data_IF_608735472620
#
_entry.id   IF_608735472620
#
_cell.length_a   1.000
_cell.length_b   1.000
_cell.length_c   1.000
_cell.angle_alpha   90.00
_cell.angle_beta   90.00
_cell.angle_gamma   90.00
#
_symmetry.space_group_name_H-M   'P 1'
#
loop_
_entity.id
_entity.type
_entity.pdbx_description
1 polymer ?
#
# COMPACT_ATOMS: atom_id res chain seq x y z
N UNK A 1 -106.34 56.57 -21.51
CA UNK A 1 -105.74 55.64 -21.22
C UNK A 1 -104.43 55.17 -21.71
N UNK A 2 -103.80 56.35 -22.58
CA UNK A 2 -102.80 55.87 -23.29
C UNK A 2 -101.68 56.23 -22.86
N UNK A 3 -101.57 57.21 -21.73
CA UNK A 3 -99.64 58.07 -21.10
C UNK A 3 -99.16 57.23 -20.50
N UNK A 4 -99.84 56.07 -19.41
CA UNK A 4 -99.08 55.21 -18.46
C UNK A 4 -98.45 53.91 -19.18
N UNK A 5 -98.54 53.61 -20.55
CA UNK A 5 -97.54 52.51 -21.39
C UNK A 5 -95.94 53.20 -21.46
N UNK A 6 -96.32 54.42 -21.89
CA UNK A 6 -94.79 54.87 -22.59
C UNK A 6 -94.28 55.21 -21.60
N UNK A 7 -94.38 55.52 -20.28
CA UNK A 7 -92.82 55.57 -19.06
C UNK A 7 -92.45 54.24 -19.01
N UNK A 8 -93.17 53.25 -19.14
CA UNK A 8 -92.75 51.62 -18.76
C UNK A 8 -91.63 51.49 -19.83
N UNK A 9 -92.06 51.39 -21.17
CA UNK A 9 -91.35 51.36 -22.31
C UNK A 9 -89.67 52.36 -22.14
N UNK A 10 -89.68 53.37 -21.85
CA UNK A 10 -88.25 53.92 -22.18
C UNK A 10 -87.69 53.66 -20.63
N UNK A 11 -88.31 52.97 -19.65
CA UNK A 11 -87.58 52.58 -18.27
C UNK A 11 -87.12 51.63 -17.80
N UNK A 12 -87.89 50.54 -18.86
CA UNK A 12 -87.10 49.10 -19.72
C UNK A 12 -86.05 49.53 -20.45
N UNK A 13 -86.21 50.38 -21.20
CA UNK A 13 -84.57 50.40 -22.16
C UNK A 13 -83.79 50.79 -21.92
N UNK A 14 -83.81 52.09 -20.68
CA UNK A 14 -82.71 52.49 -20.04
C UNK A 14 -81.85 51.53 -18.74
N UNK A 15 -82.69 50.70 -18.30
CA UNK A 15 -81.89 49.49 -17.31
C UNK A 15 -81.86 48.18 -17.87
N UNK A 16 -82.28 48.27 -19.47
CA UNK A 16 -81.35 47.15 -20.22
C UNK A 16 -79.97 48.10 -21.21
N UNK A 17 -79.96 49.18 -20.98
CA UNK A 17 -79.00 49.95 -21.62
C UNK A 17 -77.75 50.24 -20.65
N UNK A 18 -78.11 50.19 -18.95
CA UNK A 18 -77.70 50.17 -17.83
C UNK A 18 -77.09 48.79 -17.69
N UNK A 19 -77.80 47.63 -17.73
CA UNK A 19 -77.41 46.46 -17.57
C UNK A 19 -76.27 45.95 -18.32
N UNK A 20 -76.38 46.64 -20.05
CA UNK A 20 -75.75 45.84 -21.00
C UNK A 20 -74.06 46.52 -20.65
N UNK A 21 -74.11 48.07 -20.34
CA UNK A 21 -72.29 48.72 -19.82
C UNK A 21 -72.63 47.71 -18.93
N UNK A 22 -73.00 47.42 -17.50
CA UNK A 22 -72.79 46.61 -16.21
C UNK A 22 -71.83 45.29 -16.91
N UNK A 23 -72.53 44.70 -17.60
CA UNK A 23 -72.06 43.30 -18.01
C UNK A 23 -70.66 43.67 -19.04
N UNK A 24 -70.31 44.81 -19.93
CA UNK A 24 -69.37 45.01 -20.33
C UNK A 24 -68.28 45.50 -19.85
N UNK A 25 -68.51 46.22 -18.80
CA UNK A 25 -67.62 46.38 -17.82
C UNK A 25 -67.00 45.32 -16.62
N UNK A 26 -68.24 44.63 -16.43
CA UNK A 26 -67.38 43.40 -15.34
C UNK A 26 -66.95 42.41 -16.66
N UNK A 27 -67.27 42.46 -17.31
CA UNK A 27 -66.21 41.07 -18.75
C UNK A 27 -65.08 42.06 -18.49
N UNK A 28 -64.32 43.48 -18.99
CA UNK A 28 -63.39 43.87 -19.06
C UNK A 28 -62.82 43.55 -17.55
N UNK A 29 -63.23 43.99 -16.44
CA UNK A 29 -62.89 43.62 -15.18
C UNK A 29 -62.09 42.30 -14.93
N UNK A 30 -63.18 41.36 -15.18
CA UNK A 30 -62.41 39.65 -15.49
C UNK A 30 -61.34 39.72 -16.17
N UNK A 31 -61.10 40.45 -17.01
CA UNK A 31 -59.89 40.12 -18.04
C UNK A 31 -58.84 40.85 -17.82
N UNK A 32 -59.13 42.02 -17.02
CA UNK A 32 -57.58 42.46 -16.48
C UNK A 32 -57.18 41.62 -15.10
N UNK A 33 -58.25 41.11 -14.80
CA UNK A 33 -58.14 40.05 -13.33
C UNK A 33 -57.41 38.98 -14.15
N UNK A 34 -57.87 38.19 -15.10
CA UNK A 34 -56.84 37.32 -15.69
C UNK A 34 -55.48 37.47 -16.32
N UNK A 35 -55.19 38.45 -16.47
CA UNK A 35 -54.09 39.15 -17.42
C UNK A 35 -53.31 39.34 -15.90
N UNK A 36 -53.52 39.92 -15.22
CA UNK A 36 -53.05 40.39 -13.50
C UNK A 36 -52.71 39.38 -13.19
N UNK A 37 -53.23 37.62 -13.24
CA UNK A 37 -53.02 36.50 -12.79
C UNK A 37 -52.29 36.00 -13.36
N UNK A 38 -52.02 35.84 -14.90
CA UNK A 38 -51.24 35.57 -15.58
C UNK A 38 -49.88 36.10 -15.28
N UNK A 39 -49.72 37.49 -15.27
CA UNK A 39 -48.36 38.20 -15.27
C UNK A 39 -47.72 37.82 -13.64
N UNK A 40 -48.63 37.74 -12.87
CA UNK A 40 -47.81 37.24 -11.45
C UNK A 40 -47.36 35.80 -11.41
N UNK A 41 -48.19 34.81 -11.98
CA UNK A 41 -47.94 33.89 -12.37
C UNK A 41 -46.22 33.49 -13.13
N UNK A 42 -45.70 34.17 -14.20
CA UNK A 42 -44.91 34.45 -15.09
C UNK A 42 -43.26 35.45 -14.46
N UNK A 43 -44.02 36.26 -13.47
CA UNK A 43 -43.21 37.09 -12.13
C UNK A 43 -42.44 35.92 -11.35
N UNK A 44 -43.77 34.78 -10.63
CA UNK A 44 -42.88 33.97 -9.95
C UNK A 44 -41.92 33.20 -10.26
N UNK A 45 -42.25 32.70 -11.38
CA UNK A 45 -41.58 31.75 -12.31
C UNK A 45 -40.25 32.06 -12.57
N UNK A 46 -40.14 33.35 -13.18
CA UNK A 46 -38.88 34.07 -13.01
C UNK A 46 -37.99 34.32 -12.30
N UNK A 47 -38.83 34.64 -10.81
CA UNK A 47 -38.00 34.62 -9.24
C UNK A 47 -37.61 33.23 -9.30
N UNK A 48 -38.33 32.50 -9.49
CA UNK A 48 -37.97 30.93 -9.13
C UNK A 48 -36.55 30.53 -9.41
N UNK A 49 -37.01 31.15 -10.81
CA UNK A 49 -35.22 30.57 -12.38
C UNK A 49 -34.13 31.49 -11.41
N UNK A 50 -34.60 32.87 -11.31
CA UNK A 50 -33.20 33.57 -10.85
C UNK A 50 -33.21 33.28 -9.89
N UNK A 51 -33.38 32.72 -8.90
CA UNK A 51 -33.15 32.14 -7.43
C UNK A 51 -32.29 30.87 -7.96
N UNK A 52 -32.49 29.48 -8.23
CA UNK A 52 -32.15 28.35 -8.52
C UNK A 52 -30.73 29.00 -10.15
N UNK A 53 -30.73 30.04 -10.65
CA UNK A 53 -29.48 30.45 -11.14
C UNK A 53 -28.81 31.20 -9.62
N UNK A 54 -29.30 31.78 -9.26
CA UNK A 54 -28.20 32.05 -8.29
C UNK A 54 -27.39 30.99 -7.31
N UNK A 55 -28.25 30.29 -6.74
CA UNK A 55 -28.06 28.82 -6.01
C UNK A 55 -26.97 28.19 -7.24
N UNK A 56 -26.98 28.01 -8.44
CA UNK A 56 -26.22 27.27 -9.22
C UNK A 56 -24.79 28.12 -8.94
N UNK A 57 -25.12 29.10 -9.52
CA UNK A 57 -24.01 30.02 -9.13
C UNK A 57 -22.84 30.17 -8.13
N UNK A 58 -23.83 30.18 -6.90
CA UNK A 58 -23.25 29.77 -5.98
C UNK A 58 -22.45 28.77 -5.02
N UNK A 59 -23.10 27.38 -6.40
CA UNK A 59 -22.30 25.76 -5.84
C UNK A 59 -21.49 25.90 -7.21
N UNK A 60 -21.00 26.09 -7.86
CA UNK A 60 -20.15 26.22 -8.89
C UNK A 60 -18.74 26.65 -8.48
N UNK A 61 -17.62 25.96 -8.51
CA UNK A 61 -16.20 25.97 -8.41
C UNK A 61 -15.60 27.23 -8.83
N UNK A 62 -15.05 27.90 -8.06
CA UNK A 62 -14.64 29.23 -8.36
C UNK A 62 -13.27 28.86 -9.53
N UNK A 63 -12.78 29.97 -9.91
CA UNK A 63 -11.26 29.57 -11.34
C UNK A 63 -10.30 29.51 -9.83
N UNK A 64 -10.13 29.53 -9.16
CA UNK A 64 -8.98 29.56 -8.32
C UNK A 64 -9.14 27.80 -8.34
N UNK A 65 -10.70 27.42 -7.41
CA UNK A 65 -10.65 26.02 -7.00
C UNK A 65 -10.60 25.28 -8.58
N UNK A 66 -10.67 25.46 -9.73
CA UNK A 66 -10.14 25.28 -10.52
C UNK A 66 -8.75 25.27 -11.16
N UNK A 67 -8.33 26.22 -10.54
CA UNK A 67 -6.64 25.96 -11.06
C UNK A 67 -6.00 25.08 -10.03
N UNK A 68 -6.38 25.26 -8.85
CA UNK A 68 -5.89 24.03 -7.88
C UNK A 68 -5.56 22.36 -8.74
N UNK A 69 -7.30 22.04 -8.82
CA UNK A 69 -7.91 20.94 -9.38
C UNK A 69 -6.96 20.65 -10.37
N UNK A 70 -6.54 21.31 -11.28
CA UNK A 70 -5.71 21.16 -12.52
C UNK A 70 -4.02 21.00 -12.23
N UNK A 71 -3.96 21.67 -10.82
CA UNK A 71 -2.43 21.75 -10.67
C UNK A 71 -2.44 19.82 -9.85
N UNK A 72 -3.04 19.61 -9.00
CA UNK A 72 -2.82 18.61 -8.77
C UNK A 72 -3.09 17.61 -9.73
N UNK A 73 -3.89 16.81 -10.73
CA UNK A 73 -3.96 16.24 -11.45
C UNK A 73 -2.57 16.54 -12.25
N UNK A 74 -1.99 17.44 -12.68
CA UNK A 74 -0.78 17.72 -12.98
C UNK A 74 0.36 16.62 -12.24
N UNK A 75 0.62 16.99 -11.03
CA UNK A 75 1.30 16.39 -10.27
C UNK A 75 1.49 14.88 -10.10
N UNK A 76 -0.02 14.49 -10.11
CA UNK A 76 -0.58 12.97 -10.19
C UNK A 76 0.08 12.29 -11.54
N UNK A 77 -0.33 12.49 -12.99
CA UNK A 77 0.74 12.34 -13.79
C UNK A 77 1.84 12.87 -14.21
N UNK A 78 2.64 13.69 -13.41
CA UNK A 78 3.86 13.09 -12.84
C UNK A 78 4.41 12.20 -12.15
N UNK A 79 3.80 11.74 -10.95
CA UNK A 79 3.93 11.20 -10.18
C UNK A 79 3.94 9.52 -10.95
N UNK A 80 3.19 9.60 -11.57
CA UNK A 80 2.76 8.01 -12.20
C UNK A 80 3.61 7.98 -13.33
N UNK A 81 4.43 8.60 -13.97
CA UNK A 81 5.27 8.67 -15.23
C UNK A 81 6.65 8.21 -14.23
N UNK A 82 6.98 9.04 -13.42
CA UNK A 82 8.35 8.82 -12.41
C UNK A 82 8.23 7.18 -12.39
N UNK A 83 6.92 6.58 -11.31
CA UNK A 83 7.00 5.31 -11.05
C UNK A 83 7.07 4.35 -12.07
N UNK A 84 6.41 4.72 -13.40
CA UNK A 84 6.53 3.93 -14.63
C UNK A 84 7.97 3.99 -14.90
N UNK A 85 8.96 4.97 -15.40
CA UNK A 85 10.21 4.97 -15.38
C UNK A 85 11.19 4.43 -14.54
N UNK A 86 10.76 4.63 -12.88
CA UNK A 86 11.22 3.73 -12.26
C UNK A 86 11.47 1.99 -12.55
N UNK A 87 10.08 1.82 -12.57
CA UNK A 87 9.46 0.11 -12.93
C UNK A 87 10.45 -0.42 -14.28
N UNK A 88 10.45 0.61 -15.07
CA UNK A 88 11.24 0.05 -15.98
C UNK A 88 12.89 0.13 -16.30
N UNK A 89 13.00 0.82 -15.60
CA UNK A 89 14.68 1.24 -14.94
C UNK A 89 14.99 -0.42 -14.05
N UNK A 90 14.09 -0.71 -13.51
CA UNK A 90 14.30 -1.89 -12.38
C UNK A 90 14.13 -3.12 -13.48
N UNK A 91 13.32 -3.27 -14.43
CA UNK A 91 12.62 -4.41 -15.34
C UNK A 91 14.36 -4.35 -15.91
N UNK A 92 14.49 -3.56 -16.94
CA UNK A 92 16.10 -3.17 -17.82
C UNK A 92 17.43 -3.90 -16.77
N UNK A 93 17.17 -3.31 -15.85
CA UNK A 93 18.51 -4.05 -14.53
C UNK A 93 18.58 -5.62 -14.21
N UNK A 94 17.09 -6.07 -14.28
CA UNK A 94 16.72 -7.51 -14.13
C UNK A 94 17.03 -7.59 -15.34
N UNK A 95 16.71 -7.80 -16.43
CA UNK A 95 17.25 -8.54 -17.91
C UNK A 95 18.32 -8.13 -17.92
N UNK A 96 19.19 -7.16 -17.87
CA UNK A 96 20.60 -6.98 -18.10
C UNK A 96 21.51 -7.95 -16.56
N UNK A 97 20.82 -7.98 -15.85
CA UNK A 97 21.20 -9.43 -14.90
C UNK A 97 21.15 -10.91 -15.28
N UNK A 98 19.97 -11.18 -16.08
CA UNK A 98 19.81 -12.10 -16.26
C UNK A 98 20.43 -12.95 -17.89
N UNK A 99 21.17 -11.98 -18.42
CA UNK A 99 21.04 -12.20 -20.44
C UNK A 99 22.66 -12.55 -20.41
N UNK A 100 23.53 -13.36 -18.89
CA UNK A 100 25.00 -13.56 -19.36
C UNK A 100 24.78 -14.87 -18.45
N UNK A 101 24.39 -15.01 -17.22
CA UNK A 101 24.79 -16.59 -16.67
C UNK A 101 23.92 -17.94 -16.76
N UNK A 102 24.33 -18.68 -16.53
CA UNK A 102 23.81 -20.60 -16.72
C UNK A 102 22.73 -20.41 -16.27
N UNK A 103 21.52 -20.84 -16.75
CA UNK A 103 20.57 -21.03 -15.99
C UNK A 103 21.16 -22.38 -14.62
N UNK A 104 20.76 -22.04 -13.28
CA UNK A 104 20.74 -22.32 -12.22
C UNK A 104 19.35 -23.34 -12.41
N UNK A 105 19.85 -25.03 -12.17
CA UNK A 105 18.94 -26.00 -12.24
C UNK A 105 18.69 -26.05 -10.62
N UNK A 106 17.33 -26.01 -10.15
CA UNK A 106 17.09 -26.24 -9.04
C UNK A 106 17.64 -27.59 -8.82
N UNK A 107 18.07 -27.75 -7.27
CA UNK A 107 18.48 -29.28 -7.18
C UNK A 107 17.50 -30.24 -6.74
N UNK A 108 17.51 -31.13 -6.75
CA UNK A 108 16.09 -32.02 -5.35
C UNK A 108 16.30 -31.92 -3.94
N UNK A 109 15.20 -31.59 -3.36
CA UNK A 109 14.94 -30.96 -1.78
C UNK A 109 16.00 -32.64 -1.25
N UNK A 110 16.87 -32.08 -0.67
CA UNK A 110 17.80 -32.89 0.53
C UNK A 110 17.14 -32.33 2.18
N UNK A 111 16.45 -33.75 2.83
CA UNK A 111 16.15 -34.09 3.75
C UNK A 111 17.18 -33.67 4.97
N UNK A 112 16.82 -32.83 6.40
CA UNK A 112 17.76 -33.05 7.13
C UNK A 112 18.93 -34.00 7.74
N UNK A 113 18.80 -35.26 7.31
CA UNK A 113 19.52 -36.41 8.09
C UNK A 113 20.16 -36.57 6.59
N UNK A 114 20.46 -36.19 5.59
CA UNK A 114 21.07 -36.30 4.95
C UNK A 114 22.21 -34.70 4.58
N UNK A 115 22.24 -33.57 5.50
CA UNK A 115 22.54 -32.99 5.19
C UNK A 115 24.40 -33.37 5.86
N UNK A 116 25.53 -32.69 5.26
CA UNK A 116 26.90 -33.22 5.60
C UNK A 116 27.29 -31.52 6.42
N UNK A 117 29.04 -31.78 7.06
CA UNK A 117 29.73 -31.01 6.76
C UNK A 117 30.32 -31.31 4.92
N UNK A 118 29.68 -29.99 4.40
CA UNK A 118 30.99 -30.06 3.07
C UNK A 118 31.41 -29.26 2.77
N UNK A 119 31.52 -28.44 4.32
CA UNK A 119 32.93 -27.45 3.96
C UNK A 119 32.60 -25.70 3.37
N UNK A 120 33.75 -25.24 3.35
CA UNK A 120 33.51 -23.80 2.86
C UNK A 120 33.33 -23.56 1.42
N UNK A 121 33.94 -24.84 0.56
CA UNK A 121 34.70 -24.55 -1.21
C UNK A 121 33.55 -23.82 -1.58
N UNK A 122 32.62 -23.54 -1.77
CA UNK A 122 31.63 -23.22 -2.68
C UNK A 122 30.26 -22.14 -1.46
N UNK A 123 29.95 -22.01 -2.15
CA UNK A 123 28.28 -21.47 -1.53
C UNK A 123 27.29 -22.16 -0.95
N UNK A 124 27.44 -23.44 -1.61
CA UNK A 124 26.38 -24.17 -1.57
C UNK A 124 26.74 -24.96 -0.63
N UNK A 125 28.03 -25.50 -0.43
CA UNK A 125 28.62 -26.47 0.58
C UNK A 125 28.62 -25.54 1.64
N UNK A 126 28.38 -24.28 1.71
CA UNK A 126 28.71 -23.60 3.04
C UNK A 126 27.15 -23.42 3.74
N UNK A 127 26.77 -23.52 2.82
CA UNK A 127 24.86 -23.37 3.61
C UNK A 127 24.81 -25.12 3.88
N UNK A 128 25.16 -25.98 3.16
CA UNK A 128 24.98 -26.92 4.15
C UNK A 128 25.58 -27.60 4.98
N UNK A 129 26.77 -26.61 5.20
CA UNK A 129 27.53 -27.25 6.40
C UNK A 129 27.07 -26.16 7.58
N UNK A 130 26.34 -25.33 7.32
CA UNK A 130 25.87 -23.91 8.30
C UNK A 130 24.83 -24.59 8.85
N UNK A 131 24.07 -25.62 7.65
CA UNK A 131 22.69 -26.12 8.59
C UNK A 131 22.92 -27.40 9.17
N UNK A 132 23.90 -28.21 9.05
CA UNK A 132 24.29 -29.62 9.52
C UNK A 132 25.37 -28.97 10.68
N UNK A 133 25.58 -28.24 10.79
CA UNK A 133 26.08 -27.42 12.21
C UNK A 133 24.98 -27.50 13.84
N UNK A 134 24.06 -26.42 12.36
CA UNK A 134 23.02 -25.80 13.67
C UNK A 134 22.16 -27.15 14.14
N UNK A 135 22.07 -27.84 12.87
CA UNK A 135 20.96 -29.24 13.49
C UNK A 135 21.67 -30.50 14.31
N UNK A 136 23.10 -30.57 14.28
CA UNK A 136 23.60 -31.33 15.20
C UNK A 136 24.35 -30.30 16.55
N UNK A 137 24.00 -29.18 16.50
CA UNK A 137 24.69 -28.55 17.45
C UNK A 137 26.14 -28.03 17.74
N UNK A 138 26.83 -28.23 16.76
CA UNK A 138 28.37 -27.60 16.25
C UNK A 138 28.13 -26.00 16.28
N UNK A 139 28.19 -25.91 17.28
CA UNK A 139 27.88 -24.18 17.49
C UNK A 139 29.59 -23.54 16.55
N UNK A 140 30.60 -24.16 17.25
CA UNK A 140 31.96 -23.32 16.64
C UNK A 140 31.99 -23.53 15.29
N UNK A 141 31.95 -24.49 14.71
CA UNK A 141 31.45 -24.73 12.97
C UNK A 141 30.48 -23.79 12.49
N UNK A 142 29.42 -23.49 13.04
CA UNK A 142 28.36 -22.83 12.79
C UNK A 142 28.81 -21.44 12.47
N UNK A 143 29.12 -20.72 13.65
CA UNK A 143 29.70 -19.58 13.85
C UNK A 143 31.16 -19.28 12.67
N UNK A 144 31.52 -20.41 12.54
CA UNK A 144 32.75 -20.33 11.55
C UNK A 144 32.55 -20.14 10.03
N UNK A 145 31.14 -20.84 9.88
CA UNK A 145 30.42 -20.48 8.46
C UNK A 145 30.23 -19.14 8.27
N UNK A 146 29.79 -18.68 9.48
CA UNK A 146 29.03 -17.00 9.33
C UNK A 146 30.10 -15.80 9.17
N UNK A 147 29.80 -14.67 8.22
CA UNK A 147 30.14 -13.72 8.10
C UNK A 147 29.57 -12.45 8.68
N UNK A 148 29.79 -11.96 10.25
CA UNK A 148 29.12 -10.40 10.51
C UNK A 148 29.61 -9.59 9.59
N UNK A 149 28.68 -8.48 9.19
CA UNK A 149 29.30 -7.43 8.40
C UNK A 149 29.41 -6.45 9.39
N UNK A 150 30.48 -5.29 9.33
CA UNK A 150 30.72 -4.30 10.25
C UNK A 150 29.59 -3.95 10.77
N UNK A 151 28.25 -3.77 10.55
CA UNK A 151 27.16 -2.97 10.76
C UNK A 151 26.77 -4.10 12.19
N UNK A 152 26.63 -5.20 11.68
CA UNK A 152 26.04 -6.84 12.07
C UNK A 152 26.70 -7.03 13.36
N UNK A 153 28.24 -7.21 13.13
CA UNK A 153 29.25 -6.97 14.11
C UNK A 153 28.63 -5.66 15.26
N UNK A 154 29.29 -4.71 14.85
CA UNK A 154 28.61 -3.99 16.22
C UNK A 154 27.79 -4.12 16.93
N UNK A 155 26.59 -4.43 16.05
CA UNK A 155 25.38 -4.71 17.04
C UNK A 155 25.18 -6.76 17.71
N UNK A 156 25.82 -7.17 17.07
CA UNK A 156 26.09 -8.41 17.92
C UNK A 156 27.08 -7.93 19.32
N UNK A 157 27.79 -7.35 19.61
CA UNK A 157 29.03 -6.95 20.13
C UNK A 157 27.64 -6.40 21.49
N UNK A 158 27.11 -5.02 20.95
CA UNK A 158 26.15 -4.64 21.99
C UNK A 158 25.10 -5.42 22.93
N UNK A 159 24.51 -6.66 22.07
CA UNK A 159 23.54 -7.56 22.05
C UNK A 159 24.04 -8.68 23.34
N UNK A 160 25.67 -9.12 23.11
CA UNK A 160 26.80 -9.90 23.86
C UNK A 160 26.74 -9.12 25.38
N UNK A 161 26.61 -7.75 25.37
CA UNK A 161 27.66 -6.81 25.98
C UNK A 161 25.98 -6.73 27.08
N UNK A 162 25.05 -6.62 26.79
CA UNK A 162 23.71 -6.53 27.31
C UNK A 162 23.65 -7.87 28.19
N UNK A 163 24.00 -9.25 27.58
CA UNK A 163 24.03 -10.10 28.23
C UNK A 163 24.64 -10.28 30.19
N UNK A 164 24.19 -11.00 31.24
CA UNK A 164 24.40 -11.34 32.21
C UNK A 164 25.90 -11.87 32.06
N UNK A 165 26.63 -11.66 32.98
CA UNK A 165 28.21 -12.20 33.29
C UNK A 165 28.40 -13.42 33.01
N UNK A 166 27.58 -14.28 33.42
CA UNK A 166 28.15 -15.52 33.66
C UNK A 166 27.12 -16.31 32.05
N UNK A 167 25.91 -15.59 31.17
CA UNK A 167 25.90 -16.04 29.99
C UNK A 167 26.98 -15.15 28.80
N UNK A 168 27.86 -14.07 28.85
CA UNK A 168 28.59 -13.49 28.64
C UNK A 168 30.15 -14.31 28.42
N UNK A 169 30.46 -15.20 29.65
CA UNK A 169 31.18 -15.70 29.81
C UNK A 169 31.02 -17.29 28.99
N UNK A 170 30.01 -17.89 28.51
CA UNK A 170 29.82 -19.37 27.80
C UNK A 170 29.75 -18.22 26.44
N UNK A 171 29.39 -17.34 26.05
CA UNK A 171 29.73 -17.25 24.76
C UNK A 171 30.81 -16.12 23.39
N UNK A 172 31.40 -15.97 24.23
CA UNK A 172 32.58 -14.95 24.72
C UNK A 172 32.67 -14.38 23.31
N UNK A 173 32.59 -14.30 22.05
CA UNK A 173 32.46 -13.73 21.19
C UNK A 173 31.03 -13.31 20.62
N UNK A 174 30.89 -12.61 19.70
CA UNK A 174 29.49 -12.21 18.70
C UNK A 174 29.14 -12.83 17.50
N UNK A 175 29.86 -13.90 17.01
CA UNK A 175 29.96 -14.92 16.09
C UNK A 175 29.12 -15.61 16.98
N UNK A 176 29.96 -16.47 17.92
CA UNK A 176 29.22 -17.65 18.83
C UNK A 176 27.97 -17.23 19.44
N UNK A 177 27.40 -16.31 20.06
CA UNK A 177 26.35 -15.70 20.10
C UNK A 177 24.98 -15.80 18.81
N UNK A 178 25.62 -15.31 17.94
CA UNK A 178 24.81 -15.28 16.54
C UNK A 178 24.27 -17.06 15.84
N UNK A 179 25.48 -17.40 16.00
CA UNK A 179 25.49 -19.13 15.79
C UNK A 179 24.52 -19.65 16.27
N UNK A 180 24.42 -19.13 17.86
CA UNK A 180 23.20 -20.34 18.68
C UNK A 180 22.10 -19.70 18.39
N UNK A 181 21.93 -18.34 17.97
CA UNK A 181 20.17 -17.55 17.59
C UNK A 181 19.96 -18.60 16.63
N UNK A 182 20.81 -18.47 15.21
CA UNK A 182 20.41 -18.58 13.84
C UNK A 182 19.91 -20.21 14.46
N UNK A 183 21.03 -20.94 15.32
CA UNK A 183 20.63 -22.43 15.33
C UNK A 183 19.14 -23.54 15.70
N UNK A 184 18.69 -22.17 16.58
CA UNK A 184 17.56 -22.40 17.44
C UNK A 184 15.73 -22.28 15.99
N UNK A 185 16.23 -21.57 15.14
CA UNK A 185 15.62 -20.86 13.95
C UNK A 185 16.12 -22.07 13.04
N UNK A 186 16.77 -22.95 12.87
CA UNK A 186 16.96 -23.98 11.77
C UNK A 186 15.77 -24.90 11.37
N UNK A 187 15.12 -24.80 10.41
CA UNK A 187 13.97 -26.08 10.39
C UNK A 187 14.60 -26.74 9.62
N UNK A 188 14.36 -28.23 10.90
CA UNK A 188 15.25 -29.36 10.61
C UNK A 188 14.26 -30.34 9.42
N UNK A 189 13.43 -29.79 8.56
CA UNK A 189 12.72 -30.61 7.59
C UNK A 189 13.67 -30.90 6.61
N UNK A 190 13.65 -30.28 5.24
CA UNK A 190 14.59 -30.17 4.11
C UNK A 190 14.67 -28.84 3.37
N UNK A 191 15.66 -29.34 2.84
CA UNK A 191 16.17 -27.65 2.31
C UNK A 191 16.06 -28.22 0.59
N UNK A 192 16.23 -27.16 -0.45
CA UNK A 192 16.58 -27.36 -1.39
C UNK A 192 16.90 -25.63 -2.37
N UNK A 193 17.74 -26.39 -3.01
CA UNK A 193 18.56 -24.95 -3.62
C UNK A 193 16.97 -24.02 -4.97
N UNK A 194 16.94 -23.22 -5.28
CA UNK A 194 15.54 -22.95 -6.10
C UNK A 194 16.74 -21.95 -6.90
N UNK A 195 17.60 -21.16 -6.89
CA UNK A 195 18.25 -20.14 -7.72
C UNK A 195 19.70 -19.60 -7.10
N UNK A 196 20.50 -19.43 -7.85
CA UNK A 196 21.85 -18.99 -7.63
C UNK A 196 21.83 -17.69 -8.72
N UNK A 197 22.43 -16.48 -8.00
CA UNK A 197 22.54 -15.42 -8.79
C UNK A 197 24.14 -14.64 -8.30
N UNK A 198 25.12 -14.50 -9.19
CA UNK A 198 26.20 -14.19 -8.63
C UNK A 198 25.72 -12.48 -8.85
N UNK A 199 26.72 -11.65 -8.18
CA UNK A 199 26.58 -10.30 -8.21
C UNK A 199 27.99 -9.93 -7.46
N UNK A 200 28.99 -9.86 -8.43
CA UNK A 200 30.18 -9.58 -8.15
C UNK A 200 30.78 -10.13 -7.36
N UNK A 201 31.80 -10.03 -6.24
CA UNK A 201 31.92 -11.09 -5.69
C UNK A 201 31.21 -11.74 -4.59
N UNK A 202 30.08 -11.35 -4.42
CA UNK A 202 28.86 -12.52 -3.78
C UNK A 202 27.84 -12.87 -4.51
N UNK A 203 27.48 -14.06 -3.83
CA UNK A 203 26.21 -14.88 -4.19
C UNK A 203 25.29 -15.35 -3.64
N UNK A 204 24.02 -15.00 -4.16
CA UNK A 204 22.96 -14.85 -3.80
C UNK A 204 22.18 -16.65 -3.75
N UNK A 205 21.71 -17.42 -2.80
CA UNK A 205 21.41 -18.06 -3.08
C UNK A 205 19.86 -18.15 -2.20
N UNK A 206 18.93 -18.59 -3.46
CA UNK A 206 17.75 -18.76 -3.05
C UNK A 206 17.50 -19.95 -2.58
N UNK A 207 17.09 -20.35 -1.24
CA UNK A 207 16.64 -21.45 -0.86
C UNK A 207 15.04 -21.67 -0.23
N UNK A 208 14.91 -22.79 -0.47
CA UNK A 208 13.27 -23.20 0.23
C UNK A 208 13.82 -24.48 1.61
N UNK A 209 13.30 -23.85 2.83
CA UNK A 209 13.64 -24.32 3.76
C UNK A 209 11.79 -25.09 4.31
N UNK A 210 12.12 -26.25 4.46
CA UNK A 210 10.85 -27.05 4.91
C UNK A 210 10.94 -27.43 6.37
N UNK A 211 9.97 -27.41 7.52
CA UNK A 211 9.70 -27.38 8.60
C UNK A 211 9.94 -29.12 8.61
N UNK A 212 9.77 -30.11 9.99
CA UNK A 212 9.09 -30.82 10.12
C UNK A 212 7.56 -31.08 10.05
N UNK A 213 6.92 -30.46 9.94
CA UNK A 213 5.00 -29.86 9.83
C UNK A 213 5.02 -29.83 8.35
N UNK A 214 5.52 -29.92 7.19
CA UNK A 214 5.31 -29.90 6.03
C UNK A 214 5.70 -28.44 5.64
N UNK A 215 5.28 -27.36 5.88
CA UNK A 215 5.31 -25.91 5.93
C UNK A 215 6.91 -25.23 5.35
N UNK A 216 6.57 -25.05 4.50
CA UNK A 216 7.83 -24.07 3.59
C UNK A 216 8.20 -22.85 3.64
N UNK A 217 9.33 -22.35 3.73
CA UNK A 217 9.76 -20.78 3.79
C UNK A 217 11.30 -20.49 2.86
N UNK A 218 10.41 -19.86 1.66
CA UNK A 218 12.19 -19.40 0.73
C UNK A 218 12.13 -18.09 1.37
N UNK A 219 13.97 -18.24 1.96
CA UNK A 219 14.77 -17.63 2.49
C UNK A 219 15.85 -17.12 0.66
N UNK A 220 16.82 -16.01 1.03
CA UNK A 220 17.48 -15.14 -0.04
C UNK A 220 18.71 -15.41 1.40
N UNK A 221 19.53 -16.05 1.05
CA UNK A 221 20.89 -15.64 2.02
C UNK A 221 22.23 -15.20 0.71
N UNK A 222 23.25 -14.12 1.29
CA UNK A 222 24.17 -13.96 0.51
C UNK A 222 25.61 -14.49 0.99
N UNK A 223 26.13 -15.53 0.27
CA UNK A 223 27.48 -16.12 0.43
C UNK A 223 28.40 -15.19 0.11
N UNK A 224 29.64 -14.74 0.89
CA UNK A 224 30.40 -13.76 0.32
C UNK A 224 31.66 -14.85 0.73
N UNK A 225 32.85 -14.76 -0.44
CA UNK A 225 34.11 -15.17 -0.09
C UNK A 225 35.22 -15.57 -1.39
N UNK A 226 36.51 -16.29 -1.54
CA UNK A 226 37.17 -16.12 -2.56
C UNK A 226 37.14 -17.93 -2.76
N UNK A 227 37.89 -18.80 -3.51
CA UNK A 227 37.74 -19.78 -3.64
C UNK A 227 38.77 -20.48 -2.55
N UNK A 228 37.19 -21.49 -1.60
CA UNK A 228 38.03 -22.40 -0.58
C UNK A 228 37.29 -21.81 0.88
N UNK A 229 36.92 -20.12 0.85
CA UNK A 229 36.90 -19.36 2.21
C UNK A 229 35.46 -19.21 1.81
N UNK A 230 34.28 -19.80 1.82
CA UNK A 230 32.69 -18.94 1.48
C UNK A 230 32.36 -18.73 2.76
N UNK A 231 31.84 -17.82 3.38
CA UNK A 231 31.12 -17.43 4.45
C UNK A 231 29.43 -17.14 4.43
N UNK A 232 28.64 -17.05 5.24
CA UNK A 232 27.08 -16.03 4.97
C UNK A 232 27.54 -15.24 5.82
N UNK A 233 26.58 -14.01 4.67
CA UNK A 233 26.65 -13.04 5.24
C UNK A 233 25.46 -12.59 6.21
N UNK A 234 25.86 -12.35 7.11
CA UNK A 234 24.52 -12.39 8.08
C UNK A 234 24.25 -10.53 8.29
N UNK A 235 22.86 -9.69 7.70
CA UNK A 235 23.01 -8.80 7.90
C UNK A 235 21.95 -8.15 8.94
N UNK A 236 22.62 -7.06 9.35
CA UNK A 236 22.17 -6.29 10.46
C UNK A 236 20.93 -6.36 10.87
N UNK A 237 20.15 -6.42 9.68
CA UNK A 237 18.79 -6.73 9.94
C UNK A 237 18.02 -8.15 10.89
N UNK A 238 18.68 -9.34 10.55
CA UNK A 238 18.94 -10.62 11.44
C UNK A 238 19.06 -10.38 12.77
N UNK A 239 20.05 -9.51 13.23
CA UNK A 239 20.30 -9.13 14.77
C UNK A 239 19.41 -8.88 15.39
N UNK A 240 18.69 -7.93 14.29
CA UNK A 240 17.57 -7.05 14.91
C UNK A 240 16.51 -7.47 15.15
N UNK A 241 16.37 -8.83 14.26
CA UNK A 241 15.23 -9.72 15.24
C UNK A 241 15.55 -10.78 16.46
N UNK A 242 16.62 -10.89 16.42
CA UNK A 242 16.94 -11.35 17.63
C UNK A 242 16.82 -11.04 18.93
N UNK A 243 17.08 -9.74 18.60
CA UNK A 243 17.15 -8.88 19.72
C UNK A 243 15.66 -8.33 20.12
N UNK A 244 14.60 -8.93 19.34
CA UNK A 244 13.57 -8.99 19.49
C UNK A 244 12.36 -10.07 20.18
N UNK A 245 13.56 -11.51 20.01
CA UNK A 245 13.09 -12.37 20.72
C UNK A 245 13.68 -12.18 22.15
N UNK A 246 15.01 -11.96 22.17
CA UNK A 246 15.56 -12.05 23.27
C UNK A 246 14.93 -11.23 24.87
N UNK A 247 13.87 -10.01 23.99
CA UNK A 247 12.90 -9.13 24.69
C UNK A 247 11.80 -9.75 24.81
N UNK A 248 11.37 -11.16 24.06
CA UNK A 248 10.06 -11.27 24.80
C UNK A 248 8.88 -10.41 24.35
N UNK A 249 7.94 -10.83 23.90
CA UNK A 249 6.83 -10.10 23.43
C UNK A 249 6.40 -9.06 24.60
N UNK A 250 6.77 -8.80 25.63
CA UNK A 250 6.01 -7.96 26.98
C UNK A 250 6.63 -6.75 26.38
N UNK A 251 7.84 -6.08 25.70
CA UNK A 251 8.10 -5.05 25.44
C UNK A 251 6.88 -4.26 23.95
N UNK A 252 6.11 -5.20 23.55
CA UNK A 252 4.93 -4.62 22.62
C UNK A 252 3.44 -4.21 23.21
N UNK A 253 3.72 -2.85 23.94
CA UNK A 253 2.26 -2.03 23.59
C UNK A 253 1.14 -2.16 24.88
N UNK A 254 1.29 -1.23 25.36
CA UNK A 254 0.18 -0.03 24.46
C UNK A 254 0.87 1.36 24.74
N UNK A 255 1.24 2.22 24.11
CA UNK A 255 1.19 3.39 24.10
C UNK A 255 -0.56 4.06 24.22
N UNK A 256 -1.23 4.33 25.27
CA UNK A 256 -2.58 4.97 25.36
C UNK A 256 -1.96 6.47 24.89
#
# INVERSE_FOLDING_TARGET
MSSRNGIWTVLAVVTLGFAGVLAVQAQRSRQLHAEIALLREEAASLRTLSAENQRLRAVQPTATEWAEWRTQDAERVRCESEIAQLRARLAAKRATSHAGAPAFQPSPPMQASAWNNAGRGSPEAVLETALWAAAGGEVETLADTLLLDAEARTRAETLLASLPPAVRATYRTPERLVALLTAREVPLGSMQFIARMERGADVLLRVRLQQPDGSAITKSLVARGGPGDWRLVVPAGAISHFEAVLRGPESASPVR
#
